data_IF_226446796797
#
_entry.id   IF_226446796797
#
_cell.length_a   1.000
_cell.length_b   1.000
_cell.length_c   1.000
_cell.angle_alpha   90.00
_cell.angle_beta   90.00
_cell.angle_gamma   90.00
#
_symmetry.space_group_name_H-M   'P 1'
#
loop_
_entity.id
_entity.type
_entity.pdbx_description
1 polymer ?
#
# COMPACT_ATOMS: atom_id res chain seq x y z
N UNK A 1 -8.98 -1.25 -16.50
CA UNK A 1 -9.30 -1.01 -15.37
C UNK A 1 -8.05 -0.22 -14.77
N UNK A 2 -8.00 0.70 -14.00
CA UNK A 2 -7.03 2.03 -13.84
C UNK A 2 -5.52 0.76 -13.06
N UNK A 3 -6.25 -0.55 -12.68
CA UNK A 3 -5.21 -1.32 -11.82
C UNK A 3 -4.08 -2.03 -13.42
N UNK A 4 -4.93 -2.23 -14.08
CA UNK A 4 -4.30 -2.96 -15.21
C UNK A 4 -3.60 -2.08 -15.85
N UNK A 5 -3.67 -0.86 -15.90
CA UNK A 5 -2.99 0.04 -16.48
C UNK A 5 -1.42 0.38 -16.01
N UNK A 6 -1.56 0.37 -14.57
CA UNK A 6 -0.56 0.49 -13.50
C UNK A 6 0.45 -0.69 -13.81
N UNK A 7 -0.27 -1.91 -13.99
CA UNK A 7 0.38 -3.12 -14.05
C UNK A 7 1.19 -3.19 -15.58
N UNK A 8 0.68 -3.29 -16.32
CA UNK A 8 1.32 -2.44 -17.67
C UNK A 8 2.38 -1.52 -17.87
N UNK A 9 2.29 -1.07 -17.23
CA UNK A 9 3.58 0.66 -17.09
C UNK A 9 4.93 0.16 -16.31
N UNK A 10 4.74 -0.90 -15.62
CA UNK A 10 5.84 -1.55 -14.52
C UNK A 10 6.50 -2.59 -15.16
N UNK A 11 7.84 -2.54 -15.05
CA UNK A 11 8.59 -3.66 -15.27
C UNK A 11 7.85 -4.79 -14.41
N UNK A 12 9.08 -6.34 -14.52
CA UNK A 12 8.27 -7.52 -14.04
C UNK A 12 9.14 -8.00 -12.43
N UNK A 13 10.20 -6.73 -11.88
CA UNK A 13 10.57 -6.51 -11.19
C UNK A 13 10.46 -5.14 -10.35
N UNK A 14 9.85 -4.90 -9.40
CA UNK A 14 9.61 -3.70 -8.82
C UNK A 14 10.03 -4.00 -6.89
N UNK A 15 10.22 -2.11 -6.88
CA UNK A 15 10.01 -1.74 -5.06
C UNK A 15 8.95 -1.14 -5.22
N UNK A 16 8.53 -1.16 -3.98
CA UNK A 16 7.13 -0.74 -3.45
C UNK A 16 7.07 0.86 -2.78
N UNK A 17 7.26 2.19 -2.87
CA UNK A 17 7.25 2.88 -1.32
C UNK A 17 5.44 2.88 -1.79
N UNK A 18 5.47 3.36 -0.28
CA UNK A 18 4.04 3.77 0.18
C UNK A 18 4.00 4.81 1.34
N UNK A 19 3.35 5.99 0.32
CA UNK A 19 3.00 7.31 0.88
C UNK A 19 1.90 7.72 2.34
N UNK A 20 2.50 7.32 3.05
CA UNK A 20 1.09 7.82 3.95
C UNK A 20 0.14 8.71 3.28
N UNK A 21 0.66 10.07 3.07
CA UNK A 21 -0.48 10.74 2.65
C UNK A 21 -0.97 10.70 1.20
N UNK A 22 -0.88 9.65 0.73
CA UNK A 22 -2.03 9.12 -0.39
C UNK A 22 -2.87 8.48 0.13
N UNK A 23 -3.20 8.39 1.07
CA UNK A 23 -4.16 7.91 2.22
C UNK A 23 -5.43 8.91 2.35
N UNK A 24 -7.00 8.79 2.10
CA UNK A 24 -7.70 9.46 2.56
C UNK A 24 -7.11 10.37 4.27
N UNK A 25 -7.55 11.46 4.34
CA UNK A 25 -7.28 12.25 5.51
C UNK A 25 -8.52 11.74 6.91
N UNK A 26 -9.48 10.89 6.38
CA UNK A 26 -10.72 10.75 7.11
C UNK A 26 -10.57 9.30 7.61
N UNK A 27 -9.88 8.87 7.03
CA UNK A 27 -9.13 7.35 7.41
C UNK A 27 -7.79 7.56 8.05
N UNK A 28 -6.94 7.97 7.77
CA UNK A 28 -5.28 8.19 8.27
C UNK A 28 -5.18 9.80 8.22
N UNK A 29 -5.33 10.61 8.81
CA UNK A 29 -4.70 11.76 9.41
C UNK A 29 -3.26 12.12 9.45
N UNK A 30 -2.49 11.25 10.06
CA UNK A 30 -1.64 11.03 10.84
C UNK A 30 -0.30 10.83 9.96
N UNK A 31 0.16 12.15 9.35
CA UNK A 31 1.12 12.81 7.89
C UNK A 31 1.43 14.19 8.34
N UNK A 32 2.21 14.70 7.51
CA UNK A 32 2.76 15.92 7.41
C UNK A 32 1.96 16.81 6.40
N UNK A 33 1.32 15.92 5.33
CA UNK A 33 0.92 16.60 4.06
C UNK A 33 -0.30 16.27 3.87
N UNK A 34 -1.43 16.23 4.36
CA UNK A 34 -2.75 15.70 4.24
C UNK A 34 -3.22 15.99 3.03
N UNK A 35 -3.74 14.61 2.09
CA UNK A 35 -4.44 15.16 0.80
C UNK A 35 -5.57 14.70 0.69
N UNK A 36 -6.83 15.81 0.62
CA UNK A 36 -8.02 15.53 0.27
C UNK A 36 -9.09 14.88 -1.03
N UNK A 37 -9.52 13.54 -0.38
CA UNK A 37 -10.44 13.07 -1.08
C UNK A 37 -9.04 11.56 -1.69
N UNK A 38 -8.32 11.30 -1.31
CA UNK A 38 -7.28 10.38 -1.36
C UNK A 38 -7.70 8.90 -1.30
N UNK A 39 -6.62 7.69 -1.30
CA UNK A 39 -6.96 6.23 -1.37
C UNK A 39 -7.72 6.16 0.07
N UNK A 40 -8.73 5.31 0.05
CA UNK A 40 -9.04 4.30 1.09
C UNK A 40 -8.47 3.40 0.75
N UNK A 41 -8.61 2.51 2.08
CA UNK A 41 -7.80 1.07 2.36
C UNK A 41 -7.91 0.30 1.56
N UNK A 42 -9.36 -0.40 1.11
CA UNK A 42 -10.18 -1.27 0.25
C UNK A 42 -8.93 -0.84 -1.07
N UNK A 43 -9.30 0.07 -1.81
CA UNK A 43 -8.31 0.38 -3.03
C UNK A 43 -6.99 0.41 -3.04
N UNK A 44 -6.38 1.00 -1.63
CA UNK A 44 -4.65 0.76 -1.51
C UNK A 44 -4.42 -1.07 -1.47
N UNK A 45 -5.08 -1.92 -1.08
CA UNK A 45 -5.33 -2.65 -0.62
C UNK A 45 -5.44 -3.93 -1.76
N UNK A 46 -6.27 -3.17 -3.00
CA UNK A 46 -6.37 -3.52 -4.12
C UNK A 46 -5.37 -3.83 -4.97
N UNK A 47 -4.53 -2.50 -5.48
CA UNK A 47 -3.67 -1.98 -5.89
C UNK A 47 -2.26 -3.03 -5.13
N UNK A 48 -2.31 -3.26 -4.16
CA UNK A 48 -0.68 -4.10 -3.46
C UNK A 48 -0.76 -5.58 -4.00
N UNK A 49 -2.08 -6.11 -3.50
CA UNK A 49 -2.46 -7.75 -3.93
C UNK A 49 -2.07 -7.82 -5.14
N UNK A 50 -2.76 -7.11 -6.37
CA UNK A 50 -2.34 -6.80 -7.75
C UNK A 50 -1.02 -7.14 -7.94
N UNK A 51 -0.48 -5.96 -7.59
CA UNK A 51 1.16 -5.58 -7.88
C UNK A 51 1.93 -7.03 -7.41
N UNK A 52 1.68 -7.73 -5.97
CA UNK A 52 2.07 -8.85 -5.25
C UNK A 52 2.30 -9.92 -6.30
N UNK A 53 0.56 -10.28 -6.56
CA UNK A 53 0.50 -11.28 -7.12
C UNK A 53 1.19 -11.56 -9.39
N UNK A 54 1.09 -10.36 -9.66
CA UNK A 54 1.77 -9.97 -11.24
C UNK A 54 3.43 -9.70 -11.22
N UNK A 55 3.86 -8.99 -10.12
CA UNK A 55 5.40 -8.51 -9.94
C UNK A 55 6.09 -8.90 -9.49
N UNK A 56 7.26 -8.94 -9.06
CA UNK A 56 8.73 -9.54 -8.10
C UNK A 56 8.64 -8.55 -7.68
N UNK A 57 8.36 -8.17 -6.37
CA UNK A 57 8.27 -7.24 -5.43
C UNK A 57 9.64 -7.75 -4.52
N UNK A 58 10.85 -6.92 -4.74
CA UNK A 58 11.88 -6.98 -3.98
C UNK A 58 12.31 -6.53 -2.59
N UNK A 59 11.31 -5.24 -2.62
CA UNK A 59 11.59 -4.55 -1.18
C UNK A 59 10.16 -3.64 -1.28
N UNK A 60 10.20 -2.92 0.00
CA UNK A 60 8.75 -2.04 -0.11
C UNK A 60 9.49 -1.16 1.42
N UNK A 61 9.05 -0.13 1.40
CA UNK A 61 8.65 0.88 2.75
C UNK A 61 7.19 1.80 2.67
N UNK A 62 7.39 2.20 4.07
CA UNK A 62 5.65 3.18 4.29
C UNK A 62 6.50 4.11 4.80
N UNK A 63 6.33 5.46 4.07
CA UNK A 63 6.72 6.71 4.47
C UNK A 63 6.24 7.84 5.34
N UNK A 64 6.34 9.14 5.69
CA UNK A 64 5.54 9.42 5.94
C UNK A 64 4.61 9.43 6.99
N UNK A 65 4.46 8.45 7.75
CA UNK A 65 3.58 8.49 9.04
C UNK A 65 4.67 9.40 9.67
N UNK A 66 3.38 10.38 10.29
CA UNK A 66 3.65 11.19 11.39
C UNK A 66 2.74 11.07 12.53
N UNK A 67 2.80 10.02 13.34
CA UNK A 67 2.18 9.78 14.79
C UNK A 67 2.27 10.79 15.53
N UNK A 68 0.64 11.01 15.76
CA UNK A 68 0.27 11.82 16.93
C UNK A 68 -0.39 11.39 17.82
N UNK A 69 0.05 11.91 19.03
CA UNK A 69 -0.89 11.84 20.47
C UNK A 69 -1.97 11.72 20.50
N UNK A 70 -2.47 10.28 20.77
CA UNK A 70 -3.51 10.34 20.98
C UNK A 70 -4.41 9.65 19.81
N UNK A 71 -4.17 9.49 18.44
CA UNK A 71 -4.48 9.12 17.34
C UNK A 71 -3.62 7.53 16.92
N UNK A 72 -3.34 6.42 18.08
CA UNK A 72 -2.76 5.37 17.69
C UNK A 72 -3.39 4.35 16.60
N UNK A 73 -4.57 4.78 15.96
CA UNK A 73 -5.11 3.84 15.17
C UNK A 73 -4.53 4.19 13.74
N UNK A 74 -4.02 4.97 13.63
CA UNK A 74 -3.27 5.13 12.25
C UNK A 74 -1.65 4.55 12.17
N UNK A 75 -0.98 4.63 13.21
CA UNK A 75 0.39 4.18 13.48
C UNK A 75 -0.25 2.70 13.45
N UNK A 76 -1.32 2.01 13.80
CA UNK A 76 -1.81 0.40 13.70
C UNK A 76 -1.80 -0.04 12.76
N UNK A 77 -2.85 0.49 11.96
CA UNK A 77 -3.31 0.77 10.21
C UNK A 77 -2.15 0.40 9.60
N UNK A 78 -1.03 1.46 9.25
CA UNK A 78 0.15 1.06 8.61
C UNK A 78 1.24 0.23 9.25
N UNK A 79 1.08 -0.23 10.44
CA UNK A 79 1.87 -1.37 10.57
C UNK A 79 1.00 -2.98 10.06
N UNK A 80 -0.32 -2.92 10.39
CA UNK A 80 -1.31 -4.03 10.45
C UNK A 80 -1.05 -3.58 8.62
N UNK A 81 -0.69 -2.48 7.84
CA UNK A 81 -0.63 -2.60 6.01
C UNK A 81 0.51 -3.44 5.67
N UNK A 82 1.58 -2.95 6.27
CA UNK A 82 2.96 -3.66 6.06
C UNK A 82 3.09 -5.13 6.39
N UNK A 83 2.50 -5.63 7.45
CA UNK A 83 2.41 -6.74 7.88
C UNK A 83 1.37 -7.83 6.75
N UNK A 84 0.39 -7.02 6.52
CA UNK A 84 -0.49 -7.69 5.41
C UNK A 84 0.34 -7.92 3.66
N UNK A 85 0.73 -6.79 3.76
CA UNK A 85 1.69 -6.50 1.97
C UNK A 85 2.91 -7.70 1.91
N UNK A 86 3.81 -7.72 3.56
CA UNK A 86 4.82 -8.76 3.76
C UNK A 86 3.93 -10.49 2.95
N UNK A 87 2.65 -10.64 3.99
CA UNK A 87 2.30 -11.75 3.42
C UNK A 87 1.60 -12.01 2.15
N UNK A 88 1.41 -10.92 1.24
CA UNK A 88 0.93 -10.95 0.00
C UNK A 88 1.76 -11.18 -0.78
N UNK A 89 3.35 -10.74 -0.63
CA UNK A 89 4.49 -10.83 -1.67
C UNK A 89 4.79 -12.07 -1.08
N UNK A 90 4.99 -12.82 -0.02
CA UNK A 90 5.76 -14.03 0.09
C UNK A 90 4.36 -15.43 0.13
N UNK A 91 3.47 -14.69 -0.02
CA UNK A 91 2.38 -15.63 -0.83
C UNK A 91 2.62 -16.58 -1.71
N UNK A 92 2.48 -17.75 -1.98
CA UNK A 92 2.59 -18.94 -3.38
C UNK A 92 1.84 -17.87 -4.62
N UNK A 93 2.32 -18.06 -5.32
CA UNK A 93 1.11 -17.35 -6.84
C UNK A 93 0.49 -18.45 -6.71
N UNK A 94 -0.76 -17.89 -6.92
CA UNK A 94 -1.47 -19.09 -8.07
C UNK A 94 -0.76 -19.68 -9.12
N UNK A 95 -1.11 -20.83 -9.44
CA UNK A 95 -0.47 -21.65 -10.63
C UNK A 95 -1.24 -20.80 -11.49
N UNK A 96 -0.34 -20.21 -12.67
CA UNK A 96 -1.36 -20.06 -13.51
C UNK A 96 -1.91 -21.37 -14.42
N UNK A 97 -3.27 -20.97 -14.81
CA UNK A 97 -3.82 -21.73 -14.80
C UNK A 97 -3.59 -21.32 -16.43
#
# INVERSE_FOLDING_TARGET
KPIDAILASLTDTIYVTIDVDAFDPSFIPCTGTPEPGGLLWYQVMGILTALARAKRVVGFDIVELSPQKGMHAADFAMAKLAYLFMGLILSPKPLKK
#
